data_IF_982165777101
#
_entry.id   IF_982165777101
#
_cell.length_a   1.000
_cell.length_b   1.000
_cell.length_c   1.000
_cell.angle_alpha   90.00
_cell.angle_beta   90.00
_cell.angle_gamma   90.00
#
_symmetry.space_group_name_H-M   'P 1'
#
loop_
_entity.id
_entity.type
_entity.pdbx_description
1 polymer ?
#
# COMPACT_ATOMS: atom_id res chain seq x y z
N UNK A 1 -29.34 23.56 20.55
CA UNK A 1 -29.13 23.76 22.44
C UNK A 1 -29.16 24.83 22.81
N UNK A 2 -28.28 25.62 22.67
CA UNK A 2 -27.99 27.01 23.10
C UNK A 2 -28.70 28.15 22.80
N UNK A 3 -29.49 27.92 22.03
CA UNK A 3 -30.06 28.70 21.30
C UNK A 3 -32.00 28.45 22.18
N UNK A 4 -32.22 27.51 22.92
CA UNK A 4 -33.10 26.81 23.38
C UNK A 4 -32.95 27.26 25.09
N UNK A 5 -32.22 27.48 25.50
CA UNK A 5 -32.05 27.83 26.98
C UNK A 5 -30.53 28.54 27.17
N UNK A 6 -31.41 29.90 27.17
CA UNK A 6 -30.30 31.23 27.25
C UNK A 6 -30.33 31.56 28.68
N UNK A 7 -28.41 31.85 29.14
CA UNK A 7 -28.27 32.02 30.26
C UNK A 7 -27.71 32.69 30.43
N UNK A 8 -27.26 34.28 31.71
CA UNK A 8 -26.50 34.98 31.25
C UNK A 8 -25.07 34.33 31.06
N UNK A 9 -24.84 33.16 31.13
CA UNK A 9 -23.68 32.58 31.03
C UNK A 9 -23.29 31.92 29.46
N UNK A 10 -24.60 31.98 28.56
CA UNK A 10 -24.07 31.48 27.33
C UNK A 10 -23.35 33.36 26.48
N UNK A 11 -22.65 32.92 25.75
CA UNK A 11 -21.90 33.68 25.35
C UNK A 11 -22.68 33.87 23.76
N UNK A 12 -22.96 35.78 23.17
CA UNK A 12 -23.18 36.02 21.70
C UNK A 12 -23.17 34.71 20.63
N UNK A 13 -24.12 34.20 20.09
CA UNK A 13 -23.73 33.50 19.09
C UNK A 13 -22.30 33.34 17.95
N UNK A 14 -22.07 34.38 17.80
CA UNK A 14 -20.59 35.24 16.99
C UNK A 14 -19.55 34.21 17.59
N UNK A 15 -19.66 34.41 18.99
CA UNK A 15 -18.47 33.81 19.14
C UNK A 15 -18.33 32.37 19.21
N UNK A 16 -18.98 31.40 19.27
CA UNK A 16 -18.79 29.97 18.90
C UNK A 16 -18.34 30.10 17.42
N UNK A 17 -17.74 31.14 16.12
CA UNK A 17 -17.03 31.09 15.92
C UNK A 17 -15.74 30.59 15.56
N UNK A 18 -15.34 30.91 16.70
CA UNK A 18 -14.21 30.29 17.48
C UNK A 18 -13.69 28.81 17.02
N UNK A 19 -14.72 27.94 17.22
CA UNK A 19 -14.36 26.70 16.46
C UNK A 19 -14.15 26.95 14.90
N UNK A 20 -14.14 27.55 14.27
CA UNK A 20 -13.69 27.92 12.63
C UNK A 20 -12.52 28.17 12.82
N UNK A 21 -12.17 28.89 13.75
CA UNK A 21 -10.36 29.20 13.67
C UNK A 21 -9.68 28.00 13.75
N UNK A 22 -10.53 27.42 15.22
CA UNK A 22 -9.78 26.02 15.55
C UNK A 22 -9.32 24.97 14.43
N UNK A 23 -10.63 24.77 13.74
CA UNK A 23 -10.57 23.82 12.56
C UNK A 23 -9.22 23.84 11.33
N UNK A 24 -9.51 25.57 11.54
CA UNK A 24 -8.28 25.90 10.23
C UNK A 24 -7.14 25.62 11.07
N UNK A 25 -6.91 26.26 12.30
CA UNK A 25 -5.68 26.25 12.72
C UNK A 25 -5.04 24.71 12.96
N UNK A 26 -6.02 23.78 13.23
CA UNK A 26 -5.61 22.55 13.66
C UNK A 26 -5.57 21.42 11.71
N UNK A 27 -6.15 22.24 11.00
CA UNK A 27 -5.79 21.82 9.72
C UNK A 27 -4.56 22.09 9.14
N UNK A 28 -3.85 23.50 9.65
CA UNK A 28 -2.69 23.57 9.45
C UNK A 28 -1.87 23.24 10.18
N UNK A 29 -1.73 22.81 11.49
CA UNK A 29 -0.70 22.32 11.68
C UNK A 29 -0.58 20.78 11.33
N UNK A 30 -1.67 19.73 11.06
CA UNK A 30 -1.62 18.64 10.35
C UNK A 30 -0.91 18.37 9.34
N UNK A 31 -1.24 19.69 8.10
CA UNK A 31 -0.74 19.71 6.64
C UNK A 31 0.96 20.21 7.12
N UNK A 32 1.33 21.12 8.22
CA UNK A 32 2.65 21.54 8.87
C UNK A 32 2.90 19.54 8.64
N UNK A 33 2.80 19.27 10.11
CA UNK A 33 3.47 17.90 10.68
C UNK A 33 3.18 16.65 9.28
N UNK A 34 2.26 16.48 8.90
CA UNK A 34 2.38 15.74 7.41
C UNK A 34 3.34 16.42 6.58
N UNK A 35 3.55 17.35 6.43
CA UNK A 35 4.55 18.06 5.61
C UNK A 35 6.24 17.62 6.23
N UNK A 36 6.65 17.69 7.67
CA UNK A 36 7.27 17.20 7.93
C UNK A 36 7.88 16.17 8.27
N UNK A 37 6.84 15.12 8.01
CA UNK A 37 6.94 13.68 8.53
C UNK A 37 7.28 13.13 6.68
N UNK A 38 7.02 13.85 5.85
CA UNK A 38 7.18 13.79 4.03
C UNK A 38 8.46 14.03 3.94
N UNK A 39 9.27 15.22 5.01
CA UNK A 39 10.75 15.72 4.70
C UNK A 39 11.50 14.81 4.77
N UNK A 40 10.71 13.40 5.72
CA UNK A 40 12.02 12.99 6.49
C UNK A 40 11.56 11.20 6.08
N UNK A 41 12.62 10.98 4.77
CA UNK A 41 12.32 9.60 4.28
C UNK A 41 12.03 8.04 5.07
N UNK A 42 12.54 8.52 6.51
CA UNK A 42 12.19 7.37 7.38
C UNK A 42 10.83 7.63 8.06
N UNK A 43 10.40 8.85 7.89
CA UNK A 43 8.88 9.30 8.63
C UNK A 43 8.31 8.28 7.48
N UNK A 44 8.41 8.67 6.45
CA UNK A 44 7.67 8.12 5.05
C UNK A 44 8.00 6.34 5.13
N UNK A 45 8.64 5.88 5.02
CA UNK A 45 8.70 4.65 5.19
C UNK A 45 8.16 3.90 6.24
N UNK A 46 8.08 4.84 7.95
CA UNK A 46 7.16 4.14 9.05
C UNK A 46 5.60 4.23 8.48
N UNK A 47 5.46 5.43 7.64
CA UNK A 47 4.03 5.63 7.80
C UNK A 47 3.59 4.21 6.62
N UNK A 48 4.61 4.13 5.58
CA UNK A 48 4.14 3.96 4.78
C UNK A 48 3.96 1.68 4.95
N UNK A 49 5.27 1.51 6.63
CA UNK A 49 4.97 0.48 6.79
C UNK A 49 3.47 0.13 7.92
N UNK A 50 3.16 1.06 8.44
CA UNK A 50 2.04 1.21 9.07
C UNK A 50 0.81 0.71 8.21
N UNK A 51 0.69 1.44 7.00
CA UNK A 51 -0.17 1.55 5.93
C UNK A 51 -0.69 0.11 5.91
N UNK A 52 0.95 -0.66 5.32
CA UNK A 52 1.25 -2.25 4.91
C UNK A 52 0.61 -2.92 5.75
N UNK A 53 0.47 -2.92 6.88
CA UNK A 53 0.54 -3.63 7.82
C UNK A 53 -1.39 -3.74 8.27
N UNK A 54 -1.84 -2.59 7.97
CA UNK A 54 -3.20 -2.27 7.58
C UNK A 54 -4.17 -3.06 6.67
N UNK A 55 -3.76 -2.60 5.92
CA UNK A 55 -3.84 -3.80 4.58
C UNK A 55 -3.78 -5.23 4.55
N UNK A 56 -2.23 -5.66 5.05
CA UNK A 56 -2.75 -6.95 5.01
C UNK A 56 -3.48 -7.67 6.03
N UNK A 57 -3.55 -6.71 7.76
CA UNK A 57 -4.78 -7.36 8.60
C UNK A 57 -6.66 -7.52 7.84
N UNK A 58 -6.64 -6.13 7.12
CA UNK A 58 -7.38 -6.43 6.02
C UNK A 58 -8.06 -7.45 5.23
N UNK A 59 -6.67 -7.92 4.42
CA UNK A 59 -6.94 -9.37 3.34
C UNK A 59 -7.11 -10.23 5.15
N UNK A 60 -6.63 -10.55 6.07
CA UNK A 60 -6.84 -11.54 6.42
C UNK A 60 -7.67 -11.51 7.02
N UNK A 61 -8.84 -10.50 7.22
CA UNK A 61 -10.13 -10.55 7.94
C UNK A 61 -11.07 -10.65 7.17
N UNK A 62 -10.76 -10.39 5.76
CA UNK A 62 -11.59 -10.59 4.73
C UNK A 62 -11.56 -12.07 4.37
N UNK A 63 -10.13 -13.08 4.37
CA UNK A 63 -9.84 -14.21 4.47
C UNK A 63 -10.61 -15.13 5.60
N UNK A 64 -10.67 -14.31 6.88
CA UNK A 64 -11.23 -15.45 7.91
C UNK A 64 -12.65 -15.79 7.66
N UNK A 65 -13.36 -14.21 7.40
CA UNK A 65 -14.57 -14.07 6.77
C UNK A 65 -15.53 -15.34 5.79
N UNK A 66 -14.83 -15.14 4.60
CA UNK A 66 -14.76 -16.22 3.77
C UNK A 66 -14.72 -17.55 4.03
N UNK A 67 -13.78 -17.74 5.01
CA UNK A 67 -13.80 -19.05 5.84
C UNK A 67 -14.84 -19.15 6.48
N UNK A 68 -15.59 -18.60 7.30
CA UNK A 68 -16.49 -18.81 8.44
C UNK A 68 -17.78 -18.48 7.22
N UNK A 69 -17.89 -17.63 6.62
CA UNK A 69 -19.66 -17.42 6.28
C UNK A 69 -19.36 -18.17 4.38
N UNK A 70 -18.64 -19.18 4.19
CA UNK A 70 -18.33 -19.12 2.49
C UNK A 70 -19.25 -20.10 2.41
N UNK A 71 -19.48 -20.93 3.09
CA UNK A 71 -20.49 -22.24 3.00
C UNK A 71 -21.75 -21.72 2.78
N UNK A 72 -22.12 -20.92 3.79
CA UNK A 72 -23.49 -20.16 3.81
C UNK A 72 -24.04 -18.91 2.05
N UNK A 73 -22.39 -18.48 2.15
CA UNK A 73 -22.82 -17.68 0.94
C UNK A 73 -23.08 -18.24 -0.34
N UNK A 74 -22.29 -19.45 -0.77
CA UNK A 74 -22.20 -20.33 -1.77
C UNK A 74 -23.54 -20.75 -1.78
N UNK A 75 -24.44 -21.08 -0.93
CA UNK A 75 -26.07 -21.54 -0.76
C UNK A 75 -27.02 -20.74 -1.07
N UNK A 76 -27.01 -19.26 -0.51
CA UNK A 76 -27.99 -18.37 0.00
C UNK A 76 -27.54 -17.09 -1.40
N UNK A 77 -26.56 -16.29 -1.29
CA UNK A 77 -25.65 -15.22 -2.16
C UNK A 77 -24.48 -15.64 -2.74
N UNK A 78 -24.52 -16.39 -4.05
CA UNK A 78 -23.05 -16.91 -4.40
C UNK A 78 -22.40 -15.67 -5.37
N UNK A 79 -23.19 -14.26 -6.06
CA UNK A 79 -23.15 -13.54 -6.59
C UNK A 79 -22.66 -12.26 -5.53
N UNK A 80 -22.96 -12.35 -4.14
CA UNK A 80 -22.08 -11.93 -3.10
C UNK A 80 -20.52 -12.37 -2.79
N UNK A 81 -20.61 -13.76 -2.64
CA UNK A 81 -19.46 -14.83 -2.97
C UNK A 81 -18.39 -14.32 -3.90
N UNK A 82 -19.19 -14.34 -5.21
CA UNK A 82 -18.19 -13.89 -6.15
C UNK A 82 -17.71 -12.68 -5.91
N UNK A 83 -18.29 -11.47 -5.74
CA UNK A 83 -17.95 -10.31 -5.61
C UNK A 83 -16.97 -9.88 -4.95
N UNK A 84 -17.20 -10.98 -3.36
CA UNK A 84 -16.24 -10.45 -2.42
C UNK A 84 -14.57 -10.87 -3.22
N UNK A 85 -14.46 -12.63 -3.43
CA UNK A 85 -13.54 -12.69 -4.28
C UNK A 85 -12.58 -11.80 -5.29
N UNK A 86 -13.87 -11.84 -6.21
CA UNK A 86 -13.20 -11.34 -7.57
C UNK A 86 -12.89 -10.12 -7.32
N UNK A 87 -13.72 -9.31 -6.92
CA UNK A 87 -13.77 -7.38 -6.67
C UNK A 87 -13.04 -7.17 -5.63
N UNK A 88 -13.34 -7.73 -4.51
CA UNK A 88 -13.34 -7.30 -2.89
C UNK A 88 -11.83 -7.20 -2.63
N UNK A 89 -11.13 -8.63 -2.67
CA UNK A 89 -10.29 -9.07 -2.05
C UNK A 89 -9.29 -9.13 -3.63
N UNK A 90 -9.03 -9.62 -4.40
CA UNK A 90 -8.19 -8.79 -5.50
C UNK A 90 -8.26 -7.66 -5.39
N UNK A 91 -9.27 -5.86 -5.38
CA UNK A 91 -9.13 -4.98 -5.37
C UNK A 91 -7.94 -4.31 -4.14
N UNK A 92 -8.52 -5.04 -3.04
CA UNK A 92 -7.67 -5.26 -1.35
C UNK A 92 -5.68 -5.71 -1.68
N UNK A 93 -5.78 -6.82 -2.72
CA UNK A 93 -4.33 -6.99 -2.62
C UNK A 93 -3.74 -6.26 -3.88
N UNK A 94 -4.12 -5.81 -5.05
CA UNK A 94 -3.83 -5.06 -5.76
C UNK A 94 -3.19 -3.48 -5.09
N UNK A 95 -3.99 -2.93 -4.22
CA UNK A 95 -3.39 -2.27 -3.20
C UNK A 95 -2.36 -2.45 -2.58
N UNK A 96 -2.40 -3.35 -1.58
CA UNK A 96 -1.76 -4.22 -1.07
C UNK A 96 -0.28 -4.05 -1.76
N UNK A 97 -0.37 -5.53 -2.77
CA UNK A 97 1.26 -5.02 -3.32
C UNK A 97 1.40 -3.93 -4.42
N UNK A 98 1.25 -3.04 -4.48
CA UNK A 98 1.18 -1.67 -5.10
C UNK A 98 2.18 -1.01 -3.77
N UNK A 99 1.34 -0.86 -2.56
CA UNK A 99 1.97 0.25 -1.23
C UNK A 99 3.09 -0.95 -1.02
N UNK A 100 3.09 -1.86 -0.64
CA UNK A 100 4.32 -2.91 -0.81
C UNK A 100 5.50 -2.83 -1.38
N UNK A 101 5.52 -2.61 -2.96
CA UNK A 101 6.38 -1.80 -3.61
C UNK A 101 6.84 -0.86 -3.45
N UNK A 102 6.00 0.39 -3.46
CA UNK A 102 6.31 1.78 -2.87
C UNK A 102 6.98 1.52 -0.98
N UNK A 103 6.53 0.59 -0.55
CA UNK A 103 7.76 0.80 1.08
C UNK A 103 8.89 0.31 0.60
N UNK A 104 9.58 -0.89 0.04
CA UNK A 104 10.34 -1.30 -0.64
C UNK A 104 11.34 -0.55 -1.44
N UNK A 105 11.14 0.09 -2.34
CA UNK A 105 11.92 1.10 -2.41
C UNK A 105 12.29 2.58 -1.65
N UNK A 106 11.16 2.66 -1.03
CA UNK A 106 11.46 3.93 -0.04
C UNK A 106 12.51 2.80 1.35
N UNK A 107 12.68 1.81 1.22
CA UNK A 107 13.47 1.00 2.52
C UNK A 107 14.61 0.87 1.33
N UNK A 108 14.55 0.95 0.29
CA UNK A 108 16.23 0.79 -0.39
C UNK A 108 16.45 2.22 -0.48
N UNK A 109 15.80 3.38 -0.45
CA UNK A 109 16.71 4.50 -0.69
C UNK A 109 17.32 4.69 0.62
N UNK A 110 16.29 4.77 1.84
CA UNK A 110 16.58 4.69 3.54
C UNK A 110 18.12 3.65 3.75
N UNK A 111 18.26 2.08 3.16
CA UNK A 111 19.18 1.88 3.23
C UNK A 111 20.18 2.04 2.65
N UNK A 112 20.08 2.78 1.42
CA UNK A 112 21.17 3.63 0.53
C UNK A 112 22.02 4.95 0.90
N UNK A 113 21.04 5.74 1.37
CA UNK A 113 21.32 7.09 1.83
C UNK A 113 21.69 7.74 3.52
N UNK A 114 21.03 6.80 4.34
CA UNK A 114 20.69 6.65 5.41
C UNK A 114 21.68 5.95 5.95
N UNK A 115 21.80 4.44 6.07
CA UNK A 115 22.57 3.41 6.37
C UNK A 115 24.04 3.26 5.45
N UNK A 116 23.96 4.13 4.47
CA UNK A 116 25.30 3.66 4.13
C UNK A 116 25.55 2.55 3.48
N UNK A 117 24.82 1.40 2.62
CA UNK A 117 24.63 0.14 2.55
C UNK A 117 25.02 0.41 0.91
N UNK A 118 25.70 -0.63 0.34
CA UNK A 118 26.26 -0.91 -1.37
C UNK A 118 24.86 -1.08 -1.84
N UNK A 119 24.87 -0.88 -2.92
CA UNK A 119 23.75 -1.13 -3.53
C UNK A 119 23.05 -2.73 -3.98
N UNK A 120 24.13 -3.19 -3.86
CA UNK A 120 24.05 -5.07 -3.88
C UNK A 120 23.38 -5.58 -2.59
N UNK A 121 24.06 -5.04 -1.46
CA UNK A 121 23.31 -5.06 -0.10
C UNK A 121 22.05 -4.80 -0.19
N UNK A 122 21.71 -3.88 -0.36
CA UNK A 122 20.18 -3.12 0.09
C UNK A 122 19.22 -4.10 -1.05
N UNK A 123 19.89 -4.10 -2.03
CA UNK A 123 18.69 -5.26 -3.11
C UNK A 123 18.58 -6.76 -2.47
N UNK A 124 19.85 -7.36 -1.56
CA UNK A 124 19.67 -8.52 -1.10
C UNK A 124 18.93 -8.91 -0.33
N UNK A 125 18.78 -7.44 1.12
CA UNK A 125 17.92 -7.83 2.14
C UNK A 125 16.12 -7.29 1.59
N UNK A 126 16.13 -6.80 0.33
CA UNK A 126 14.84 -6.42 0.14
C UNK A 126 14.33 -7.43 -0.65
N UNK A 127 15.01 -8.27 -1.41
CA UNK A 127 14.82 -9.28 -2.12
C UNK A 127 14.35 -10.69 -1.45
N UNK A 128 15.38 -10.66 -0.35
CA UNK A 128 15.09 -11.88 1.00
C UNK A 128 14.21 -11.59 2.17
N UNK A 129 14.03 -10.83 2.10
CA UNK A 129 13.18 -10.61 3.55
C UNK A 129 11.63 -10.20 3.16
N UNK A 130 11.30 -9.38 2.22
CA UNK A 130 10.06 -9.58 2.05
C UNK A 130 9.29 -9.75 0.71
N UNK A 131 10.16 -10.02 -0.62
CA UNK A 131 9.50 -10.31 -1.22
C UNK A 131 8.99 -11.83 -1.31
N UNK A 132 9.93 -13.19 -0.91
CA UNK A 132 9.39 -14.42 -0.93
C UNK A 132 8.10 -14.84 -0.06
N UNK A 133 7.75 -13.53 1.05
CA UNK A 133 6.79 -13.89 1.92
C UNK A 133 5.36 -13.00 1.26
N UNK A 134 5.42 -12.38 0.42
CA UNK A 134 4.49 -11.75 -0.23
C UNK A 134 3.37 -12.09 -1.27
N UNK A 135 4.55 -12.66 -2.21
CA UNK A 135 4.08 -13.32 -3.80
C UNK A 135 3.50 -14.62 -3.57
N UNK A 136 3.44 -15.24 -2.72
CA UNK A 136 2.73 -16.74 -2.75
C UNK A 136 1.17 -17.06 -2.39
N UNK A 137 -0.03 -16.53 -2.51
CA UNK A 137 -0.91 -16.57 -2.15
C UNK A 137 -2.14 -16.35 -3.08
N UNK A 138 -2.26 -15.06 -3.99
CA UNK A 138 -2.73 -14.52 -5.07
C UNK A 138 -2.41 -14.47 -6.36
N UNK A 139 -3.35 -14.30 -7.36
CA UNK A 139 -2.99 -14.20 -8.77
C UNK A 139 -2.43 -12.66 -9.46
N UNK A 140 -3.35 -11.83 -8.59
CA UNK A 140 -3.17 -10.26 -9.20
C UNK A 140 -2.41 -9.49 -8.73
N UNK A 141 -1.20 -9.85 -7.38
CA UNK A 141 0.20 -9.18 -7.67
C UNK A 141 1.18 -9.20 -8.53
N UNK A 142 1.33 -10.49 -9.30
CA UNK A 142 1.97 -10.60 -10.28
C UNK A 142 1.49 -10.01 -11.36
N UNK A 143 0.65 -9.07 -11.65
CA UNK A 143 -0.34 -8.15 -12.72
C UNK A 143 0.96 -6.95 -12.13
N UNK A 144 0.88 -6.59 -10.72
CA UNK A 144 1.19 -5.14 -10.43
C UNK A 144 2.58 -5.69 -10.56
N UNK A 145 3.22 -6.54 -10.38
CA UNK A 145 4.77 -6.29 -10.38
C UNK A 145 5.05 -6.45 -11.83
N UNK A 146 4.58 -7.12 -12.81
CA UNK A 146 4.75 -7.07 -14.51
C UNK A 146 4.75 -4.99 -14.86
N UNK A 147 3.35 -4.40 -14.10
CA UNK A 147 3.52 -3.23 -14.34
C UNK A 147 4.74 -2.57 -13.90
N UNK A 148 4.94 -2.79 -12.54
CA UNK A 148 6.07 -2.07 -12.22
C UNK A 148 7.56 -2.21 -12.61
N UNK A 149 7.51 -3.86 -12.91
CA UNK A 149 9.00 -4.25 -14.10
C UNK A 149 9.17 -3.53 -15.16
N UNK A 150 7.86 -3.47 -16.22
CA UNK A 150 7.44 -2.96 -17.25
C UNK A 150 8.57 -1.52 -17.03
N UNK A 151 7.49 -0.73 -15.60
CA UNK A 151 7.66 0.95 -15.88
C UNK A 151 9.63 1.30 -15.25
N UNK A 152 9.94 0.11 -14.86
CA UNK A 152 11.14 0.32 -14.34
C UNK A 152 11.81 0.26 -15.42
N UNK A 153 11.45 -0.43 -16.84
CA UNK A 153 12.26 -0.99 -17.61
C UNK A 153 12.57 -0.05 -18.60
N UNK A 154 11.47 0.99 -18.88
CA UNK A 154 10.96 1.96 -19.65
C UNK A 154 11.88 3.32 -19.10
N UNK A 155 11.86 3.46 -17.87
CA UNK A 155 12.82 4.50 -17.12
C UNK A 155 14.43 4.11 -17.51
N UNK A 156 14.73 2.64 -17.05
CA UNK A 156 15.87 2.39 -16.90
C UNK A 156 16.97 1.51 -18.09
N UNK A 157 16.11 1.70 -19.54
CA UNK A 157 16.69 1.25 -20.63
C UNK A 157 17.80 2.17 -21.09
N UNK A 158 18.64 0.93 -21.14
CA UNK A 158 19.82 1.50 -21.92
C UNK A 158 20.87 0.79 -22.85
N UNK A 159 20.35 1.24 -24.01
CA UNK A 159 21.22 0.62 -25.54
C UNK A 159 23.08 0.33 -25.02
N UNK A 160 23.02 0.84 -24.41
CA UNK A 160 24.80 0.88 -24.18
C UNK A 160 25.08 0.18 -22.80
N UNK A 161 24.01 -0.21 -22.34
CA UNK A 161 24.30 -1.47 -20.76
C UNK A 161 23.30 -2.50 -20.88
N UNK A 162 23.40 -3.95 -22.02
CA UNK A 162 23.00 -4.87 -22.06
C UNK A 162 23.06 -5.76 -20.78
N UNK A 163 23.76 -5.75 -19.59
CA UNK A 163 23.96 -6.20 -18.77
C UNK A 163 22.67 -6.01 -17.81
N UNK A 164 22.26 -4.56 -17.41
CA UNK A 164 21.12 -4.46 -16.75
C UNK A 164 19.86 -4.59 -17.36
N UNK A 165 19.75 -4.19 -18.66
CA UNK A 165 18.70 -4.90 -19.32
C UNK A 165 18.15 -5.96 -19.24
N UNK A 166 19.18 -6.96 -19.24
CA UNK A 166 19.60 -8.70 -19.00
C UNK A 166 18.57 -8.60 -17.23
N UNK A 167 19.15 -8.34 -16.20
CA UNK A 167 18.38 -8.06 -15.32
C UNK A 167 16.92 -8.32 -15.49
N UNK A 168 16.11 -6.72 -15.60
CA UNK A 168 14.65 -6.65 -15.92
C UNK A 168 14.32 -7.16 -16.96
N UNK A 169 14.28 -7.94 -17.96
CA UNK A 169 13.75 -8.80 -18.98
C UNK A 169 13.97 -9.64 -18.05
N UNK A 170 14.96 -10.93 -17.90
CA UNK A 170 14.91 -12.05 -16.69
C UNK A 170 13.66 -11.84 -15.56
N UNK A 171 13.55 -11.03 -14.97
CA UNK A 171 12.70 -10.57 -13.82
C UNK A 171 11.01 -10.46 -14.45
N UNK A 172 10.99 -10.01 -15.51
CA UNK A 172 9.55 -9.96 -16.23
C UNK A 172 9.32 -10.77 -16.91
N UNK A 173 10.28 -11.98 -17.20
CA UNK A 173 9.80 -13.13 -18.00
C UNK A 173 9.57 -14.14 -16.86
N UNK A 174 9.89 -14.23 -16.13
CA UNK A 174 10.12 -15.41 -14.02
C UNK A 174 8.68 -14.73 -13.89
N UNK A 175 8.67 -13.47 -13.27
CA UNK A 175 7.12 -12.73 -13.13
C UNK A 175 6.10 -13.51 -14.10
N UNK A 176 6.12 -13.28 -15.84
CA UNK A 176 4.70 -13.76 -16.55
C UNK A 176 4.96 -14.91 -16.37
N UNK A 177 5.89 -15.95 -16.26
CA UNK A 177 5.37 -17.46 -15.85
C UNK A 177 5.19 -17.95 -14.92
N UNK A 178 5.35 -17.22 -13.64
CA UNK A 178 4.55 -17.56 -12.40
C UNK A 178 3.38 -17.09 -12.68
N UNK A 179 2.80 -16.28 -13.42
CA UNK A 179 1.44 -15.77 -13.46
C UNK A 179 0.78 -16.91 -14.20
N UNK A 180 1.13 -17.28 -15.52
CA UNK A 180 0.63 -17.84 -16.74
C UNK A 180 -0.02 -19.44 -15.56
N UNK A 181 1.54 -19.66 -15.04
CA UNK A 181 1.65 -20.99 -14.28
C UNK A 181 -0.02 -21.14 -13.19
N UNK A 182 0.00 -19.96 -12.67
CA UNK A 182 -1.25 -20.01 -11.29
C UNK A 182 -2.24 -19.74 -12.56
N UNK A 183 -2.51 -19.07 -13.88
CA UNK A 183 -3.99 -18.98 -14.07
C UNK A 183 -4.29 -20.84 -14.30
N UNK A 184 -3.34 -21.61 -14.83
CA UNK A 184 -3.42 -22.87 -15.27
C UNK A 184 -4.05 -23.75 -14.51
N UNK A 185 -3.31 -23.88 -12.89
CA UNK A 185 -3.44 -24.39 -11.66
C UNK A 185 -4.47 -23.69 -11.13
#
# INVERSE_FOLDING_TARGET
VSAVYDTELTPSGWTFNIWTVIYIWLSAMIVYIVSGLCRLMISALIFLIMLICTNYSMVGFICHGLHVYGPWLNKYSKVDLWLIRMLVLNGVMIYTTWTTIATLLNLTIVLKYEANMSTADSAFVVENFVLDKHMRYVFIPYIVVIWALSGNMDKNYDASSPSRNGIFIVLLAVSCVLFVTRIVL
#
